data_IF_701641959833
#
_entry.id   IF_701641959833
#
_cell.length_a   1.000
_cell.length_b   1.000
_cell.length_c   1.000
_cell.angle_alpha   90.00
_cell.angle_beta   90.00
_cell.angle_gamma   90.00
#
_symmetry.space_group_name_H-M   'P 1'
#
loop_
_entity.id
_entity.type
_entity.pdbx_description
1 polymer ?
#
# COMPACT_ATOMS: atom_id res chain seq x y z
N UNK A 1 -17.34 16.80 12.32
CA UNK A 1 -18.41 15.49 11.52
C UNK A 1 -19.35 15.91 10.90
N UNK A 2 -19.08 16.47 9.88
CA UNK A 2 -19.92 16.62 8.05
C UNK A 2 -19.99 15.79 7.93
N UNK A 3 -19.12 14.82 7.91
CA UNK A 3 -18.72 14.01 6.74
C UNK A 3 -20.00 12.82 7.09
N UNK A 4 -19.95 12.45 7.86
CA UNK A 4 -21.01 11.04 8.33
C UNK A 4 -22.65 11.10 7.81
N UNK A 5 -22.70 12.61 7.28
CA UNK A 5 -24.08 12.84 6.92
C UNK A 5 -23.76 13.29 5.48
N UNK A 6 -22.59 13.58 4.64
CA UNK A 6 -22.78 13.93 3.47
C UNK A 6 -22.91 12.86 2.30
N UNK A 7 -23.98 12.63 1.40
CA UNK A 7 -24.31 11.54 0.59
C UNK A 7 -23.23 11.32 -0.38
N UNK A 8 -21.74 12.33 -0.28
CA UNK A 8 -20.71 12.28 -1.17
C UNK A 8 -19.39 12.72 -0.67
N UNK A 9 -18.76 11.98 -0.45
CA UNK A 9 -17.45 12.58 0.65
C UNK A 9 -15.94 12.51 -1.23
N UNK A 10 -14.94 13.47 -0.82
CA UNK A 10 -14.09 13.47 -1.53
C UNK A 10 -12.63 13.13 -0.92
N UNK A 11 -11.94 11.65 -1.16
CA UNK A 11 -10.93 11.08 -0.80
C UNK A 11 -10.18 11.93 -1.43
N UNK A 12 -8.70 12.48 -0.58
CA UNK A 12 -8.00 13.79 -1.34
C UNK A 12 -6.71 12.45 -0.94
N UNK A 13 -5.49 12.72 -1.98
CA UNK A 13 -4.16 11.99 -1.51
C UNK A 13 -4.16 10.90 -2.17
N UNK A 14 -5.24 10.07 -2.97
CA UNK A 14 -5.07 8.83 -3.53
C UNK A 14 -5.90 9.04 -5.10
N UNK A 15 -5.11 8.04 -6.04
CA UNK A 15 -5.48 7.93 -7.38
C UNK A 15 -6.94 7.21 -7.76
N UNK A 16 -7.80 8.30 -8.80
CA UNK A 16 -9.10 7.40 -8.95
C UNK A 16 -8.62 6.29 -9.51
N UNK A 17 -7.88 5.61 -10.00
CA UNK A 17 -7.56 4.01 -10.00
C UNK A 17 -7.56 3.41 -9.01
N UNK A 18 -6.41 3.61 -7.97
CA UNK A 18 -6.40 3.31 -6.97
C UNK A 18 -7.27 3.12 -6.02
N UNK A 19 -8.19 4.00 -5.77
CA UNK A 19 -9.36 3.62 -4.95
C UNK A 19 -10.40 3.17 -5.79
N UNK A 20 -10.50 3.23 -7.08
CA UNK A 20 -11.00 1.88 -7.80
C UNK A 20 -10.91 0.26 -7.16
N UNK A 21 -9.94 0.29 -7.21
CA UNK A 21 -9.40 -1.06 -7.30
C UNK A 21 -9.43 -1.55 -5.61
N UNK A 22 -9.48 -0.50 -5.21
CA UNK A 22 -9.21 -1.00 -3.46
C UNK A 22 -11.20 -1.16 -3.00
N UNK A 23 -11.79 -0.34 -3.62
CA UNK A 23 -13.24 -0.93 -3.46
C UNK A 23 -13.92 -2.13 -4.33
N UNK A 24 -13.07 -2.08 -5.76
CA UNK A 24 -13.25 -3.46 -6.15
C UNK A 24 -12.65 -4.66 -4.53
N UNK A 25 -11.70 -4.57 -4.28
CA UNK A 25 -10.83 -5.55 -3.12
C UNK A 25 -11.96 -5.61 -1.90
N UNK A 26 -12.56 -4.14 -1.58
CA UNK A 26 -13.81 -4.78 -0.58
C UNK A 26 -15.04 -5.36 -0.87
N UNK A 27 -15.43 -5.72 -2.18
CA UNK A 27 -16.51 -6.15 -2.40
C UNK A 27 -16.01 -7.71 -3.06
N UNK A 28 -14.95 -7.80 -3.35
CA UNK A 28 -14.10 -9.24 -4.11
C UNK A 28 -13.44 -10.09 -2.87
N UNK A 29 -12.78 -9.17 -1.74
CA UNK A 29 -11.62 -9.75 -1.32
C UNK A 29 -10.45 -10.06 -1.97
N UNK A 30 -10.47 -9.59 -3.35
CA UNK A 30 -8.97 -9.99 -4.11
C UNK A 30 -8.43 -8.39 -4.45
N UNK A 31 -7.00 -8.73 -4.62
CA UNK A 31 -6.52 -7.85 -4.80
C UNK A 31 -5.46 -7.92 -6.01
N UNK A 32 -5.15 -7.62 -7.01
CA UNK A 32 -3.91 -7.36 -7.46
C UNK A 32 -2.59 -6.97 -7.76
N UNK A 33 -1.68 -7.48 -6.71
CA UNK A 33 -0.30 -5.90 -6.21
C UNK A 33 0.41 -6.17 -7.66
N UNK A 34 1.10 -5.10 -7.80
CA UNK A 34 2.02 -5.27 -8.96
C UNK A 34 3.24 -4.65 -8.90
N UNK A 35 4.68 -4.56 -9.25
CA UNK A 35 5.39 -3.24 -9.14
C UNK A 35 5.22 -1.66 -9.16
N UNK A 36 4.55 -1.49 -10.55
CA UNK A 36 3.81 -0.51 -10.57
C UNK A 36 2.91 0.45 -9.55
N UNK A 37 1.82 -0.10 -9.50
CA UNK A 37 0.91 -0.15 -8.40
C UNK A 37 1.40 -0.42 -7.02
N UNK A 38 2.20 -0.93 -6.41
CA UNK A 38 2.30 -1.20 -5.11
C UNK A 38 2.48 0.22 -4.41
N UNK A 39 3.43 1.35 -5.61
CA UNK A 39 4.01 1.95 -4.59
C UNK A 39 2.95 3.03 -4.12
N UNK A 40 2.02 3.29 -5.22
CA UNK A 40 0.65 3.96 -4.76
C UNK A 40 -1.00 3.08 -3.76
N UNK A 41 -0.53 1.72 -3.86
CA UNK A 41 -1.39 0.71 -3.54
C UNK A 41 -1.24 0.91 -1.36
N UNK A 42 -0.06 0.94 -1.57
CA UNK A 42 0.45 0.96 0.24
C UNK A 42 -0.09 2.21 1.06
N UNK A 43 0.10 3.31 0.60
CA UNK A 43 -0.21 4.32 1.00
C UNK A 43 -1.71 4.71 0.99
N UNK A 44 -2.29 4.38 0.33
CA UNK A 44 -4.28 4.36 -0.15
C UNK A 44 -4.78 3.49 0.60
N UNK A 45 -4.18 2.17 0.68
CA UNK A 45 -4.49 1.22 2.05
C UNK A 45 -4.42 1.51 3.22
N UNK A 46 -2.96 2.31 3.86
CA UNK A 46 -2.91 2.49 4.58
C UNK A 46 -3.69 3.76 5.35
N UNK A 47 -4.06 4.72 4.04
CA UNK A 47 -5.11 6.06 4.39
C UNK A 47 -6.68 5.47 4.53
N UNK A 48 -7.32 4.40 4.13
CA UNK A 48 -8.15 3.63 4.30
C UNK A 48 -8.23 2.46 5.18
N UNK A 49 -7.41 2.31 6.19
CA UNK A 49 -7.12 1.12 6.75
C UNK A 49 -7.67 0.02 6.38
N UNK A 50 -6.45 0.03 5.43
CA UNK A 50 -6.96 -2.14 4.79
C UNK A 50 -5.42 -2.51 5.43
N UNK A 51 -5.61 -3.06 6.10
CA UNK A 51 -4.32 -3.48 6.84
C UNK A 51 -4.10 -5.14 5.98
N UNK A 52 -4.99 -6.02 5.26
CA UNK A 52 -4.62 -6.72 4.46
C UNK A 52 -4.12 -6.77 3.49
N UNK A 53 -4.77 -5.78 2.86
CA UNK A 53 -4.33 -5.01 1.87
C UNK A 53 -2.91 -4.47 1.94
N UNK A 54 -2.39 -3.58 3.09
CA UNK A 54 -1.36 -3.24 3.19
C UNK A 54 -0.50 -4.65 3.29
N UNK A 55 -0.80 -5.59 4.34
CA UNK A 55 0.48 -6.78 4.53
C UNK A 55 0.60 -6.90 2.98
N UNK A 56 -0.10 -7.57 2.25
CA UNK A 56 0.10 -8.26 1.06
C UNK A 56 0.84 -7.21 0.25
N UNK A 57 0.55 -5.77 0.19
CA UNK A 57 1.64 -5.03 -0.36
C UNK A 57 3.20 -5.51 0.17
N UNK A 58 3.47 -5.55 1.53
CA UNK A 58 4.83 -5.67 2.21
C UNK A 58 4.92 -7.10 1.99
N UNK A 59 4.40 -8.08 1.98
CA UNK A 59 4.91 -9.72 1.10
C UNK A 59 5.82 -9.63 -0.05
N UNK A 60 4.21 -8.74 -1.08
CA UNK A 60 4.89 -8.67 -2.54
C UNK A 60 6.71 -7.73 -2.42
N UNK A 61 6.47 -7.13 -2.13
CA UNK A 61 7.58 -5.91 -1.75
C UNK A 61 9.08 -6.59 -1.46
N UNK A 62 8.77 -7.55 -0.45
CA UNK A 62 9.40 -8.60 0.61
C UNK A 62 10.46 -9.81 -0.10
N UNK A 63 8.85 -10.64 -1.40
CA UNK A 63 9.06 -11.26 -2.52
C UNK A 63 9.81 -11.11 -3.54
N UNK A 64 10.02 -9.33 -3.67
CA UNK A 64 10.96 -8.80 -5.38
C UNK A 64 12.40 -8.01 -4.17
N UNK A 65 11.97 -8.44 -2.98
CA UNK A 65 13.85 -7.79 -2.90
C UNK A 65 14.84 -8.32 -3.28
N UNK A 66 15.96 -7.09 -3.88
CA UNK A 66 16.87 -7.52 -5.16
C UNK A 66 18.18 -6.71 -4.55
N UNK A 67 19.04 -6.69 -4.31
CA UNK A 67 20.15 -5.86 -4.66
C UNK A 67 20.50 -4.08 -5.46
N UNK A 68 19.47 -4.46 -6.35
CA UNK A 68 19.61 -3.60 -7.37
C UNK A 68 17.91 -2.12 -6.76
N UNK A 69 17.04 -2.81 -6.22
CA UNK A 69 16.01 -1.96 -5.87
C UNK A 69 15.72 -2.16 -3.79
N UNK A 70 16.87 -2.76 -3.37
CA UNK A 70 16.87 -2.68 -1.91
C UNK A 70 16.61 -1.45 -1.24
N UNK A 71 17.63 -0.38 -1.80
CA UNK A 71 17.48 0.94 -1.29
C UNK A 71 16.32 1.62 -1.88
N UNK A 72 15.08 1.56 -2.46
CA UNK A 72 14.43 2.44 -2.73
C UNK A 72 12.82 1.30 -2.27
N UNK A 73 13.08 0.12 -2.18
CA UNK A 73 12.21 -0.47 -1.07
C UNK A 73 12.57 -0.22 0.55
N UNK A 74 14.25 0.20 0.94
CA UNK A 74 13.73 0.57 2.12
C UNK A 74 13.30 2.14 2.60
N UNK A 75 13.31 2.85 1.57
CA UNK A 75 13.19 4.20 1.72
C UNK A 75 11.60 4.39 1.98
N UNK A 76 10.77 3.73 1.27
CA UNK A 76 9.87 3.02 0.67
C UNK A 76 8.79 2.64 2.37
N UNK A 77 9.42 1.76 2.82
CA UNK A 77 8.94 1.17 3.97
C UNK A 77 9.61 1.88 5.40
N UNK A 78 10.05 3.01 5.29
CA UNK A 78 10.60 3.86 6.07
C UNK A 78 9.52 5.46 6.27
N UNK A 79 8.71 5.44 5.28
CA UNK A 79 7.74 6.56 4.74
C UNK A 79 6.55 5.44 5.10
N UNK A 80 6.27 4.75 5.37
CA UNK A 80 5.24 4.38 5.50
C UNK A 80 5.09 3.03 6.28
N UNK A 81 6.07 3.20 7.61
CA UNK A 81 6.53 2.51 8.65
C UNK A 81 6.01 1.01 9.00
N UNK A 82 6.55 0.70 8.11
CA UNK A 82 6.53 -0.62 7.40
C UNK A 82 8.12 -1.24 7.97
N UNK A 83 7.64 -1.38 9.62
CA UNK A 83 8.89 -2.07 10.26
C UNK A 83 9.24 -3.62 9.69
N UNK A 84 8.85 -4.30 9.52
CA UNK A 84 9.75 -5.93 9.09
C UNK A 84 9.98 -5.70 7.75
N UNK A 85 9.18 -5.05 6.65
CA UNK A 85 9.50 -4.89 5.52
C UNK A 85 11.45 -4.12 5.51
N UNK A 86 11.54 -3.09 6.31
CA UNK A 86 12.32 -2.64 6.65
C UNK A 86 13.51 -3.09 7.58
N UNK A 87 12.92 -4.14 7.86
CA UNK A 87 14.09 -5.05 8.83
C UNK A 87 14.77 -5.81 7.59
N UNK A 88 13.94 -6.57 6.80
CA UNK A 88 14.38 -7.42 5.74
C UNK A 88 14.93 -6.39 5.17
N UNK A 89 14.86 -5.39 4.92
CA UNK A 89 15.45 -4.51 3.37
C UNK A 89 16.59 -4.27 4.02
N UNK A 90 17.17 -4.06 5.32
CA UNK A 90 18.42 -3.46 6.25
C UNK A 90 19.25 -5.27 6.04
N UNK A 91 18.51 -5.92 6.47
CA UNK A 91 19.06 -7.34 6.38
C UNK A 91 19.92 -7.81 5.16
N UNK A 92 19.67 -7.28 3.99
CA UNK A 92 19.99 -7.41 2.68
C UNK A 92 21.06 -6.41 2.10
N UNK A 93 21.14 -5.41 3.06
CA UNK A 93 22.20 -4.23 2.86
C UNK A 93 23.20 -4.02 2.99
#
# INVERSE_FOLDING_TARGET
>A
MSESKAKKIEIKDVDGQTLSKLIDYIYTAEIEVTEENVQVLLPAASLLQLMDVRQNCCDFLQSQLHPTNCLGIRAFADVHTCTDLLQQANAYA
#
